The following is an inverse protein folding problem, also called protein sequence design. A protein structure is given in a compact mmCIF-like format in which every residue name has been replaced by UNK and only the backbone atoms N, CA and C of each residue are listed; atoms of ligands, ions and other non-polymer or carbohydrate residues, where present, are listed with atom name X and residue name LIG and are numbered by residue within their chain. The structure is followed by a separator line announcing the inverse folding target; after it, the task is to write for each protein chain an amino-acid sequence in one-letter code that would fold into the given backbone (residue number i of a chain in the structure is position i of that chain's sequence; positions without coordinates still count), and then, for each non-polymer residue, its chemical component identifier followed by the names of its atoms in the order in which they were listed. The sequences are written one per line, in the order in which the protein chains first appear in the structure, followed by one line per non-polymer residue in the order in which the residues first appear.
data_IF_906316898861
#
_entry.id   IF_906316898861
#
_cell.length_a   1.000
_cell.length_b   1.000
_cell.length_c   1.000
_cell.angle_alpha   90.00
_cell.angle_beta   90.00
_cell.angle_gamma   90.00
#
_symmetry.space_group_name_H-M   'P 1'
#
loop_
_entity.id
_entity.type
_entity.pdbx_description
1 polymer ?
#
# COMPACT_ATOMS: atom_id res chain seq x y z
N UNK A 1 -33.57 10.21 -37.53
CA UNK A 1 -32.39 11.00 -37.39
C UNK A 1 -32.07 10.15 -36.31
N UNK A 2 -31.08 8.89 -36.22
CA UNK A 2 -30.77 7.95 -35.24
C UNK A 2 -29.64 8.28 -35.18
N UNK A 3 -29.25 8.29 -34.01
CA UNK A 3 -27.92 7.81 -33.17
C UNK A 3 -27.67 6.53 -32.27
N UNK A 4 -27.41 5.26 -32.79
CA UNK A 4 -27.31 4.62 -32.65
C UNK A 4 -25.81 4.01 -31.36
N UNK A 5 -26.12 3.95 -30.20
CA UNK A 5 -24.61 3.99 -29.48
C UNK A 5 -24.34 2.25 -29.11
N UNK A 6 -23.15 1.85 -29.71
CA UNK A 6 -22.89 0.59 -29.95
C UNK A 6 -22.28 -0.18 -28.62
N UNK A 7 -22.99 -0.84 -27.67
CA UNK A 7 -21.74 -1.58 -26.44
C UNK A 7 -20.49 -2.28 -27.21
N UNK A 8 -19.56 -1.78 -27.47
CA UNK A 8 -18.57 -3.03 -28.15
C UNK A 8 -17.11 -1.72 -27.24
N UNK A 9 -16.82 -2.60 -26.00
CA UNK A 9 -15.66 -2.14 -25.39
C UNK A 9 -14.53 -2.73 -25.91
N UNK A 10 -13.46 -2.24 -26.04
CA UNK A 10 -12.04 -3.11 -27.01
C UNK A 10 -11.66 -4.25 -26.12
N UNK A 11 -11.98 -5.56 -26.61
CA UNK A 11 -11.19 -6.84 -26.11
C UNK A 11 -9.86 -6.57 -25.18
N UNK A 12 -9.90 -7.10 -24.49
CA UNK A 12 -9.07 -7.33 -23.43
C UNK A 12 -8.31 -8.01 -23.76
N UNK A 13 -6.93 -7.28 -24.31
CA UNK A 13 -5.47 -7.60 -25.07
C UNK A 13 -4.66 -8.24 -24.08
N UNK A 14 -4.33 -9.27 -23.91
CA UNK A 14 -3.05 -9.38 -23.00
C UNK A 14 -2.19 -8.74 -23.17
N UNK A 15 -1.72 -7.88 -21.70
CA UNK A 15 -0.25 -7.07 -21.06
C UNK A 15 0.76 -7.90 -21.77
N UNK A 16 1.19 -7.39 -22.94
CA UNK A 16 2.79 -7.31 -23.41
C UNK A 16 3.47 -6.73 -22.32
N UNK A 17 4.22 -7.76 -21.93
CA UNK A 17 5.54 -7.15 -21.27
C UNK A 17 6.48 -6.46 -21.94
N UNK A 18 6.69 -5.45 -21.48
CA UNK A 18 7.90 -4.60 -22.31
C UNK A 18 8.89 -5.68 -22.47
N UNK A 19 9.15 -5.97 -23.91
CA UNK A 19 10.66 -6.50 -24.15
C UNK A 19 11.44 -6.38 -23.72
N UNK A 20 12.47 -6.51 -23.27
CA UNK A 20 13.85 -5.97 -22.60
C UNK A 20 14.44 -5.08 -22.69
N UNK A 21 13.99 -3.94 -22.01
CA UNK A 21 15.35 -2.72 -21.94
C UNK A 21 16.20 -3.01 -22.20
N UNK A 22 16.85 -2.55 -23.44
CA UNK A 22 18.55 -3.11 -22.87
C UNK A 22 18.94 -2.19 -21.62
N UNK A 23 19.64 -2.76 -20.84
CA UNK A 23 20.33 -2.59 -19.60
C UNK A 23 20.85 -1.15 -19.84
N UNK A 24 20.49 0.08 -19.32
CA UNK A 24 20.84 0.97 -19.28
C UNK A 24 21.64 1.05 -18.80
N UNK A 25 22.74 1.36 -19.07
CA UNK A 25 24.20 1.86 -18.92
C UNK A 25 23.94 3.12 -18.67
N UNK A 26 23.93 3.18 -16.77
CA UNK A 26 23.42 4.70 -16.64
C UNK A 26 24.77 5.72 -16.75
N UNK A 27 24.89 5.83 -18.03
CA UNK A 27 25.20 6.97 -18.18
C UNK A 27 24.95 8.45 -16.95
N UNK A 28 26.52 8.27 -16.51
CA UNK A 28 26.46 9.52 -14.73
C UNK A 28 25.53 10.29 -16.10
N UNK A 29 24.56 10.90 -15.49
CA UNK A 29 23.84 12.55 -15.30
C UNK A 29 25.39 13.39 -15.14
N UNK A 30 25.46 14.35 -16.19
CA UNK A 30 26.59 14.90 -15.30
C UNK A 30 26.08 16.47 -14.33
N UNK A 31 26.33 16.42 -13.49
CA UNK A 31 26.06 17.02 -12.10
C UNK A 31 24.97 16.30 -11.38
N UNK A 32 25.08 15.02 -11.51
CA UNK A 32 24.42 14.02 -10.03
C UNK A 32 26.07 14.20 -9.10
N UNK A 33 25.77 14.62 -7.73
CA UNK A 33 26.45 14.91 -6.71
C UNK A 33 27.31 13.16 -6.68
N UNK A 34 27.90 12.45 -6.29
CA UNK A 34 28.47 11.36 -5.73
C UNK A 34 27.82 10.78 -5.15
N UNK A 35 27.09 9.63 -5.01
CA UNK A 35 26.91 8.84 -4.00
C UNK A 35 27.46 8.95 -2.67
N UNK A 36 26.99 9.80 -1.45
CA UNK A 36 28.45 9.78 -0.66
C UNK A 36 28.53 8.03 -0.06
N UNK A 37 29.80 7.94 -0.18
CA UNK A 37 30.50 6.64 0.19
C UNK A 37 29.62 6.27 1.45
N UNK A 38 29.02 4.65 1.02
CA UNK A 38 28.60 3.77 2.40
C UNK A 38 29.65 3.87 3.72
N UNK A 39 28.76 3.98 4.47
CA UNK A 39 30.13 3.95 5.91
C UNK A 39 30.22 2.69 6.34
N UNK A 40 31.81 2.03 5.80
CA UNK A 40 32.05 0.60 5.64
C UNK A 40 32.99 0.79 7.36
N UNK A 41 32.66 -0.46 7.86
CA UNK A 41 33.20 -0.51 9.58
C UNK A 41 34.75 -1.17 8.99
N UNK A 42 35.11 -1.63 10.24
CA UNK A 42 36.25 -1.98 10.09
C UNK A 42 36.41 -3.55 9.79
N UNK A 43 37.44 -4.13 8.69
CA UNK A 43 37.29 -5.32 8.39
C UNK A 43 37.69 -6.23 9.67
N UNK A 44 36.63 -7.27 9.67
CA UNK A 44 36.89 -8.21 10.69
C UNK A 44 37.15 -10.25 9.95
N UNK A 45 38.21 -10.34 10.47
CA UNK A 45 38.94 -11.21 9.83
C UNK A 45 38.55 -12.31 10.96
N UNK A 46 37.69 -13.47 10.30
CA UNK A 46 37.36 -14.53 10.99
C UNK A 46 38.13 -15.95 11.10
N UNK A 47 38.39 -16.22 12.10
CA UNK A 47 38.97 -17.77 12.29
C UNK A 47 38.30 -18.99 11.98
N UNK A 48 38.93 -19.31 11.06
CA UNK A 48 38.07 -20.46 9.96
C UNK A 48 38.90 -21.30 9.53
N UNK A 49 38.83 -22.22 8.35
CA UNK A 49 39.18 -22.98 7.52
C UNK A 49 37.86 -23.09 6.00
N UNK A 50 38.28 -22.54 5.58
CA UNK A 50 38.90 -21.51 4.82
C UNK A 50 38.62 -19.90 5.62
N UNK A 51 39.89 -18.71 5.85
CA UNK A 51 39.44 -17.27 6.31
C UNK A 51 38.93 -16.92 6.01
N UNK A 52 37.74 -16.20 6.00
CA UNK A 52 36.76 -15.06 5.63
C UNK A 52 36.97 -13.74 6.16
N UNK A 53 36.66 -12.99 5.28
CA UNK A 53 37.30 -11.53 5.77
C UNK A 53 35.36 -11.06 5.69
N UNK A 54 35.30 -10.57 6.72
CA UNK A 54 33.77 -9.82 6.64
C UNK A 54 34.24 -8.02 7.50
N UNK A 55 33.07 -7.40 6.09
CA UNK A 55 33.30 -6.01 6.15
C UNK A 55 31.78 -6.09 6.68
N UNK A 56 31.56 -5.42 7.76
CA UNK A 56 29.93 -4.38 7.89
C UNK A 56 29.63 -3.44 6.92
N UNK A 57 28.06 -3.36 6.57
CA UNK A 57 27.77 -2.07 5.85
C UNK A 57 26.93 -1.57 6.94
N UNK A 58 27.18 -0.11 7.45
CA UNK A 58 26.02 0.32 8.27
C UNK A 58 25.80 1.64 7.63
N UNK A 59 24.75 1.54 8.20
CA UNK A 59 23.64 2.77 7.65
C UNK A 59 22.81 3.18 8.86
N UNK A 60 23.57 4.90 9.28
CA UNK A 60 22.88 5.83 10.16
C UNK A 60 23.42 5.16 11.59
N UNK A 61 24.65 4.65 11.52
CA UNK A 61 25.45 3.49 12.60
C UNK A 61 24.39 2.39 12.99
N UNK A 62 23.67 1.74 12.15
CA UNK A 62 23.37 0.58 12.15
C UNK A 62 23.68 -0.50 10.87
N UNK A 63 23.94 -1.90 11.66
CA UNK A 63 24.13 -2.63 10.85
C UNK A 63 23.38 -3.23 9.71
N UNK A 64 23.41 -2.68 8.36
CA UNK A 64 22.34 -3.11 7.50
C UNK A 64 22.64 -5.25 6.92
N UNK A 65 24.13 -4.78 6.99
CA UNK A 65 24.52 -6.25 6.07
C UNK A 65 26.18 -6.50 6.30
N UNK A 66 26.81 -7.39 5.62
CA UNK A 66 28.20 -7.71 5.88
C UNK A 66 28.33 -8.21 4.20
N UNK A 67 29.73 -8.06 3.66
CA UNK A 67 30.49 -8.22 2.68
C UNK A 67 31.02 -9.70 3.51
N UNK A 68 31.32 -10.60 3.02
CA UNK A 68 31.87 -11.91 3.73
C UNK A 68 32.64 -11.90 1.96
N UNK A 69 34.22 -12.09 1.99
CA UNK A 69 35.07 -12.75 1.53
C UNK A 69 35.25 -13.87 2.01
N UNK A 70 35.07 -15.40 0.89
CA UNK A 70 35.92 -16.37 1.98
C UNK A 70 35.64 -16.65 0.12
N UNK A 71 37.19 -17.85 0.74
CA UNK A 71 37.61 -18.52 -0.81
C UNK A 71 37.92 -17.42 -2.42
N UNK A 72 38.23 -16.01 -2.14
CA UNK A 72 38.21 -15.18 -2.91
C UNK A 72 36.47 -14.45 -3.98
N UNK A 73 35.76 -15.44 -3.20
CA UNK A 73 34.52 -14.80 -3.24
C UNK A 73 33.85 -13.63 -2.60
N UNK A 74 33.43 -13.05 -3.23
CA UNK A 74 32.41 -11.93 -1.86
C UNK A 74 31.42 -12.24 -2.47
N UNK A 75 30.25 -12.28 -0.90
CA UNK A 75 28.66 -12.57 -0.82
C UNK A 75 28.17 -11.50 0.28
N UNK A 76 27.50 -10.52 -0.54
CA UNK A 76 26.30 -10.16 0.47
C UNK A 76 25.62 -10.85 1.52
N UNK A 77 25.73 -10.34 2.89
CA UNK A 77 24.92 -11.45 3.68
C UNK A 77 24.02 -9.75 4.46
N UNK A 78 22.94 -10.43 4.29
CA UNK A 78 21.77 -8.66 4.87
C UNK A 78 21.85 -9.03 6.23
N UNK A 79 21.61 -8.56 7.36
CA UNK A 79 21.79 -8.37 8.47
C UNK A 79 20.03 -8.01 8.93
N UNK A 80 18.93 -8.92 9.05
CA UNK A 80 17.31 -8.67 9.28
C UNK A 80 17.58 -7.75 10.98
N UNK A 81 16.97 -6.74 10.82
CA UNK A 81 16.56 -6.55 12.61
C UNK A 81 15.81 -7.24 12.99
N UNK A 82 15.49 -7.65 14.11
CA UNK A 82 14.44 -8.60 14.25
C UNK A 82 13.51 -7.70 15.26
N UNK A 83 13.73 -6.62 15.75
CA UNK A 83 12.98 -5.72 16.23
C UNK A 83 12.07 -5.03 15.47
N UNK A 84 12.52 -4.51 14.49
CA UNK A 84 12.43 -4.28 12.89
C UNK A 84 10.87 -4.86 12.33
N UNK A 85 11.17 -6.13 12.10
CA UNK A 85 10.63 -7.00 11.34
C UNK A 85 9.73 -7.49 12.65
N UNK A 86 9.48 -7.80 13.82
CA UNK A 86 8.45 -7.99 14.72
C UNK A 86 7.66 -6.15 15.05
N UNK A 87 7.78 -5.56 14.62
CA UNK A 87 7.26 -4.30 14.78
C UNK A 87 6.53 -3.81 12.98
N UNK A 88 6.57 -4.34 12.02
CA UNK A 88 6.49 -4.10 10.71
C UNK A 88 5.08 -5.36 11.11
N UNK A 89 5.66 -6.93 11.38
CA UNK A 89 4.33 -7.96 11.62
C UNK A 89 3.25 -7.11 12.39
N UNK A 90 3.89 -6.61 13.74
CA UNK A 90 2.44 -5.89 14.86
C UNK A 90 1.57 -4.89 13.85
N UNK A 91 2.41 -3.80 13.05
CA UNK A 91 1.91 -3.03 12.77
C UNK A 91 1.49 -3.60 11.11
N UNK A 92 1.35 -4.82 10.13
CA UNK A 92 0.39 -5.23 9.16
C UNK A 92 -1.07 -5.55 10.27
N UNK A 93 -0.92 -6.61 11.18
CA UNK A 93 -1.84 -7.29 11.85
C UNK A 93 -2.61 -6.18 12.79
N UNK A 94 -2.19 -5.06 13.05
CA UNK A 94 -3.01 -4.20 13.79
C UNK A 94 -3.93 -3.70 12.82
N UNK A 95 -3.52 -3.08 11.48
CA UNK A 95 -4.06 -2.43 9.97
C UNK A 95 -5.09 -3.65 9.75
N UNK A 96 -4.83 -4.82 9.56
CA UNK A 96 -5.80 -6.34 9.10
C UNK A 96 -6.83 -6.29 10.01
N UNK A 97 -6.60 -6.04 11.33
CA UNK A 97 -7.86 -6.25 12.22
C UNK A 97 -8.55 -4.99 12.58
N UNK A 98 -7.93 -3.78 12.09
CA UNK A 98 -9.24 -2.59 11.93
C UNK A 98 -9.91 -2.90 10.91
N UNK A 99 -9.42 -2.88 9.75
CA UNK A 99 -9.94 -2.62 8.74
C UNK A 99 -10.76 -4.48 8.70
N UNK A 100 -10.55 -5.38 9.17
CA UNK A 100 -11.89 -6.40 9.32
C UNK A 100 -12.92 -5.95 10.62
N UNK A 101 -12.45 -5.24 11.21
CA UNK A 101 -13.90 -4.61 12.25
C UNK A 101 -15.02 -3.72 11.41
N UNK A 102 -13.72 -2.99 10.81
CA UNK A 102 -14.75 -1.92 9.76
C UNK A 102 -15.61 -2.39 9.14
N UNK A 103 -15.38 -3.49 8.36
CA UNK A 103 -15.68 -4.54 7.34
C UNK A 103 -16.79 -5.15 8.10
N UNK A 104 -16.24 -5.55 9.11
CA UNK A 104 -17.71 -6.34 9.91
C UNK A 104 -18.50 -5.27 10.53
N UNK A 105 -18.40 -4.53 10.32
CA UNK A 105 -19.28 -3.46 11.25
C UNK A 105 -19.99 -3.47 9.95
N UNK A 106 -19.77 -2.78 9.21
CA UNK A 106 -20.30 -2.55 7.91
C UNK A 106 -21.45 -3.52 7.27
N UNK A 107 -21.23 -4.75 7.13
CA UNK A 107 -21.98 -5.68 6.94
C UNK A 107 -23.12 -5.92 8.09
N UNK A 108 -22.99 -5.81 9.48
CA UNK A 108 -23.93 -5.35 10.86
C UNK A 108 -24.86 -4.04 10.04
N UNK A 109 -24.92 -3.51 8.70
CA UNK A 109 -25.50 -2.18 9.02
C UNK A 109 -26.58 -2.50 8.01
N UNK A 110 -27.70 -2.70 8.07
CA UNK A 110 -28.40 -2.82 6.79
C UNK A 110 -28.13 -1.45 5.75
N UNK A 111 -27.98 -1.42 4.29
CA UNK A 111 -28.21 -0.05 3.64
C UNK A 111 -29.20 0.45 4.16
N UNK A 112 -29.19 1.82 4.49
CA UNK A 112 -29.89 2.83 5.02
C UNK A 112 -30.93 3.32 3.34
N UNK A 113 -30.75 2.95 1.91
CA UNK A 113 -31.05 3.27 1.05
C UNK A 113 -31.75 1.58 0.58
N UNK A 114 -32.76 1.26 0.19
CA UNK A 114 -33.52 0.06 -0.42
C UNK A 114 -33.02 -0.04 -1.89
N UNK A 115 -33.30 -1.67 -2.58
CA UNK A 115 -32.82 -1.52 -3.71
C UNK A 115 -33.11 -0.52 -4.56
N UNK A 116 -32.60 0.01 -5.44
CA UNK A 116 -33.21 1.65 -6.63
C UNK A 116 -33.41 0.28 -7.86
N UNK A 117 -34.51 0.33 -8.32
CA UNK A 117 -35.02 0.39 -9.54
C UNK A 117 -35.04 1.45 -10.70
N UNK A 118 -34.22 0.89 -11.58
CA UNK A 118 -34.11 2.18 -12.80
C UNK A 118 -35.50 1.90 -13.86
N UNK A 119 -36.23 3.13 -13.85
CA UNK A 119 -37.31 2.93 -14.79
C UNK A 119 -37.31 2.65 -16.33
N UNK A 120 -37.87 2.71 -16.98
CA UNK A 120 -37.62 2.20 -18.93
C UNK A 120 -37.21 3.74 -19.06
N UNK A 121 -36.41 3.93 -19.29
CA UNK A 121 -35.68 5.44 -19.84
C UNK A 121 -34.46 5.87 -19.10
N UNK A 122 -34.28 5.52 -17.88
CA UNK A 122 -32.85 5.52 -16.87
C UNK A 122 -32.79 6.50 -15.71
N UNK A 123 -34.49 6.74 -15.69
CA UNK A 123 -34.76 7.64 -14.16
C UNK A 123 -34.78 6.61 -13.10
N UNK A 124 -34.12 7.62 -11.97
CA UNK A 124 -33.87 6.50 -10.90
C UNK A 124 -35.13 6.81 -9.68
N UNK A 125 -36.17 6.13 -9.46
CA UNK A 125 -37.15 6.28 -8.51
C UNK A 125 -36.76 5.81 -7.47
N UNK A 126 -37.17 6.90 -6.65
CA UNK A 126 -36.93 6.42 -4.65
C UNK A 126 -38.33 6.41 -4.19
N UNK A 127 -39.57 6.58 -5.07
CA UNK A 127 -40.99 6.26 -4.83
C UNK A 127 -41.36 5.25 -3.97
N UNK A 128 -42.06 4.61 -2.36
CA UNK A 128 -41.63 4.26 -1.61
C UNK A 128 -41.05 3.48 -1.09
N UNK A 129 -39.71 4.07 -0.81
CA UNK A 129 -38.94 3.66 0.10
C UNK A 129 -39.43 4.29 1.12
N UNK A 130 -38.89 3.76 2.40
CA UNK A 130 -39.29 4.44 3.93
C UNK A 130 -38.34 5.20 4.34
N UNK A 131 -38.52 6.88 4.47
CA UNK A 131 -37.61 7.68 4.93
C UNK A 131 -36.70 7.04 5.79
N UNK A 132 -34.87 7.00 5.52
CA UNK A 132 -34.27 6.70 6.95
C UNK A 132 -34.54 7.23 8.00
N UNK A 133 -35.18 6.45 8.74
CA UNK A 133 -35.50 6.48 10.75
C UNK A 133 -34.07 7.18 10.98
N UNK A 134 -33.84 8.61 11.74
CA UNK A 134 -32.47 8.39 12.36
C UNK A 134 -32.87 8.32 13.07
N UNK A 135 -32.68 6.72 13.89
CA UNK A 135 -32.73 6.15 15.00
C UNK A 135 -30.53 5.64 15.40
N UNK A 136 -29.79 6.40 14.43
CA UNK A 136 -28.66 6.10 15.46
C UNK A 136 -28.11 7.50 16.66
N UNK A 137 -27.41 7.25 17.45
CA UNK A 137 -26.84 8.36 18.59
C UNK A 137 -25.93 8.87 17.81
N UNK A 138 -26.40 10.08 18.20
CA UNK A 138 -24.92 10.91 17.13
C UNK A 138 -23.81 10.92 17.26
N UNK A 139 -22.81 10.48 16.21
CA UNK A 139 -21.58 10.36 16.09
C UNK A 139 -20.55 11.39 16.82
N UNK A 140 -19.95 11.07 17.22
CA UNK A 140 -18.57 11.92 18.26
C UNK A 140 -18.48 13.16 17.20
N UNK A 141 -18.20 12.61 16.22
CA UNK A 141 -17.13 13.77 15.15
C UNK A 141 -18.45 14.92 14.61
N UNK A 142 -19.37 14.05 14.82
CA UNK A 142 -20.79 15.68 14.27
C UNK A 142 -21.22 16.34 15.80
N UNK A 143 -20.31 15.78 17.31
CA UNK A 143 -20.46 17.15 18.01
C UNK A 143 -19.27 17.86 18.11
N UNK A 144 -18.29 17.21 17.73
CA UNK A 144 -16.69 17.93 17.53
C UNK A 144 -17.08 19.35 16.08
N UNK A 145 -17.84 19.05 15.36
CA UNK A 145 -18.13 19.95 14.16
C UNK A 145 -19.28 20.48 14.05
N UNK A 146 -20.36 20.40 15.73
CA UNK A 146 -21.14 21.26 15.81
C UNK A 146 -22.00 20.71 14.71
N UNK A 147 -22.29 20.01 13.53
CA UNK A 147 -22.78 19.55 12.48
C UNK A 147 -24.71 19.84 12.92
N UNK A 148 -25.09 20.40 13.03
CA UNK A 148 -26.77 21.31 12.83
C UNK A 148 -27.54 20.25 11.82
N UNK A 149 -28.38 19.91 12.13
CA UNK A 149 -29.36 19.08 11.21
C UNK A 149 -30.24 20.66 10.26
N UNK A 150 -30.13 20.01 8.48
CA UNK A 150 -31.23 20.76 7.88
C UNK A 150 -32.33 20.04 8.16
N UNK A 151 -32.85 20.87 8.86
CA UNK A 151 -34.58 20.95 8.82
C UNK A 151 -34.89 21.84 7.62
N UNK A 152 -35.64 20.91 6.81
CA UNK A 152 -36.30 21.62 5.70
C UNK A 152 -37.93 21.98 6.28
N UNK A 153 -38.33 23.34 6.22
CA UNK A 153 -38.95 23.52 6.34
C UNK A 153 -40.06 23.52 5.04
N UNK A 154 -41.30 23.33 5.36
CA UNK A 154 -42.25 23.25 4.08
C UNK A 154 -42.77 24.55 4.39
#
# INVERSE_FOLDING_TARGET
MTAILNPTGPPFAPSVRPADLPARSATPAPGRPPAPPVPMGPVLELPGTPTAALVPVTHRGRPVGAFVLHDGRVRYRPVFDPDRLLGATVGVLAVGLAAAAVAARGRRRPPAIGALTMGPGGWVSLRGLPAPTPRAPRPWWARVLRARRLVIEH
#
